data_IF_810794587990
#
_entry.id   IF_810794587990
#
_cell.length_a   1.000
_cell.length_b   1.000
_cell.length_c   1.000
_cell.angle_alpha   90.00
_cell.angle_beta   90.00
_cell.angle_gamma   90.00
#
_symmetry.space_group_name_H-M   'P 1'
#
loop_
_entity.id
_entity.type
_entity.pdbx_description
1 polymer ?
#
# COMPACT_ATOMS: atom_id res chain seq x y z
N UNK A 1 4.83 1.68 -8.81
CA UNK A 1 4.54 0.76 -7.82
C UNK A 1 3.09 1.09 -7.66
N UNK A 2 2.17 -0.40 -7.31
CA UNK A 2 0.70 -0.32 -7.09
C UNK A 2 0.21 -0.90 -6.11
N UNK A 3 -0.95 -0.73 -5.49
CA UNK A 3 -1.21 -1.58 -4.17
C UNK A 3 -2.85 -1.79 -4.19
N UNK A 4 -3.70 -2.82 -3.81
CA UNK A 4 -4.84 -2.56 -3.52
C UNK A 4 -5.17 -3.83 -2.83
N UNK A 5 -6.00 -3.27 -1.81
CA UNK A 5 -5.66 -4.56 -0.28
C UNK A 5 -7.59 -5.15 -0.39
N UNK A 6 -6.98 -5.93 0.18
CA UNK A 6 -8.21 -7.46 -0.08
C UNK A 6 -9.95 -6.55 0.35
N UNK A 7 -9.80 -5.43 1.08
CA UNK A 7 -10.67 -5.02 1.79
C UNK A 7 -11.27 -3.80 1.12
N UNK A 8 -10.57 -3.23 0.03
CA UNK A 8 -10.71 -1.72 -0.35
C UNK A 8 -10.51 -1.65 -1.86
N UNK A 9 -11.80 -1.81 -2.57
CA UNK A 9 -10.93 -1.58 -4.51
C UNK A 9 -10.84 -0.19 -4.83
N UNK A 10 -10.97 0.98 -4.45
CA UNK A 10 -10.38 2.08 -4.71
C UNK A 10 -11.24 2.76 -6.16
N UNK A 11 -12.31 1.73 -6.06
CA UNK A 11 -13.49 2.80 -7.45
C UNK A 11 -13.79 4.15 -7.05
N UNK A 12 -14.06 4.08 -5.92
CA UNK A 12 -14.24 5.29 -5.04
C UNK A 12 -13.45 6.40 -4.38
N UNK A 13 -12.56 5.86 -4.76
CA UNK A 13 -11.14 6.46 -3.97
C UNK A 13 -10.71 5.93 -2.66
N UNK A 14 -9.65 6.43 -1.98
CA UNK A 14 -8.77 6.16 -0.66
C UNK A 14 -10.14 5.95 0.27
N UNK A 15 -11.22 7.38 0.54
CA UNK A 15 -11.48 7.67 1.49
C UNK A 15 -12.45 7.35 1.90
N UNK A 16 -13.36 6.40 0.89
CA UNK A 16 -14.31 5.07 0.89
C UNK A 16 -14.29 3.67 1.61
N UNK A 17 -12.89 3.61 1.98
CA UNK A 17 -12.23 2.82 2.96
C UNK A 17 -11.25 3.51 4.58
N UNK A 18 -11.57 4.58 4.69
CA UNK A 18 -10.83 5.08 5.43
C UNK A 18 -9.24 5.66 5.41
N UNK A 19 -8.70 5.04 4.24
CA UNK A 19 -7.66 5.07 4.33
C UNK A 19 -6.59 6.67 4.30
N UNK A 20 -5.84 7.25 4.72
CA UNK A 20 -5.21 8.22 5.11
C UNK A 20 -4.09 7.99 4.26
N UNK A 21 -3.45 9.56 3.80
CA UNK A 21 -2.02 9.35 3.82
C UNK A 21 -1.12 10.20 4.92
N UNK A 22 -0.14 10.16 5.14
CA UNK A 22 0.63 10.74 6.21
C UNK A 22 1.40 12.00 6.09
N UNK A 23 0.53 12.82 6.39
CA UNK A 23 1.21 14.90 6.17
C UNK A 23 2.17 14.95 6.83
N UNK A 24 3.15 13.59 7.20
CA UNK A 24 4.48 13.94 7.80
C UNK A 24 5.60 13.66 6.81
N UNK A 25 5.22 12.65 6.01
CA UNK A 25 6.16 11.99 5.24
C UNK A 25 6.25 13.02 3.98
N UNK A 26 7.40 12.18 3.24
CA UNK A 26 7.99 13.09 1.84
C UNK A 26 7.22 13.54 0.80
N UNK A 27 6.03 12.72 0.53
CA UNK A 27 5.37 12.52 -0.85
C UNK A 27 3.89 11.88 -0.77
N UNK A 28 3.11 11.92 -1.19
CA UNK A 28 1.90 10.90 -1.25
C UNK A 28 1.40 10.54 -2.23
N UNK A 29 0.95 9.12 -1.77
CA UNK A 29 0.32 8.03 -3.14
C UNK A 29 -0.17 8.87 -4.28
N UNK A 30 -0.33 8.50 -5.20
CA UNK A 30 -1.13 9.04 -6.31
C UNK A 30 -2.74 7.71 -6.75
N UNK A 31 -3.76 7.84 -6.24
CA UNK A 31 -5.17 7.60 -6.76
C UNK A 31 -5.18 7.50 -8.28
N UNK A 32 -5.61 6.30 -8.71
CA UNK A 32 -5.94 6.23 -10.37
C UNK A 32 -7.18 5.02 -10.41
N UNK A 33 -7.87 5.93 -11.10
CA UNK A 33 -9.18 5.33 -11.10
C UNK A 33 -9.47 4.56 -12.70
N UNK A 34 -10.24 3.47 -12.39
CA UNK A 34 -10.48 2.70 -13.74
C UNK A 34 -10.81 3.64 -14.99
N UNK A 35 -11.36 4.52 -14.63
CA UNK A 35 -11.66 5.63 -15.93
C UNK A 35 -10.92 6.56 -16.37
N UNK A 36 -9.59 6.21 -15.42
CA UNK A 36 -7.90 7.33 -16.69
C UNK A 36 -7.54 6.00 -17.31
N UNK A 37 -7.74 4.48 -16.85
CA UNK A 37 -7.63 3.46 -17.91
C UNK A 37 -6.68 3.78 -19.35
N UNK A 38 -7.72 4.98 -20.02
CA UNK A 38 -7.46 4.85 -21.55
C UNK A 38 -6.82 6.10 -21.87
N UNK A 39 -5.59 6.78 -21.02
CA UNK A 39 -5.58 7.58 -20.52
C UNK A 39 -3.86 7.36 -20.58
N UNK A 40 -3.69 6.34 -19.66
CA UNK A 40 -2.69 5.61 -19.05
C UNK A 40 -1.27 4.84 -20.00
N UNK A 41 -0.16 4.77 -19.54
CA UNK A 41 0.59 4.07 -21.10
C UNK A 41 -0.07 2.67 -21.09
N UNK A 42 0.45 1.34 -21.65
CA UNK A 42 0.03 0.39 -21.81
C UNK A 42 0.88 -0.29 -20.95
N UNK A 43 2.21 0.17 -20.20
CA UNK A 43 2.65 -0.87 -19.16
C UNK A 43 2.06 -0.54 -17.94
N UNK A 44 1.10 0.25 -17.73
CA UNK A 44 0.56 0.39 -16.35
C UNK A 44 -0.48 -0.28 -16.33
N UNK A 45 -1.00 -1.13 -15.50
CA UNK A 45 -2.16 -2.29 -14.77
C UNK A 45 -3.66 -1.45 -14.87
N UNK A 46 -4.61 -2.02 -15.45
CA UNK A 46 -6.07 -1.73 -15.68
C UNK A 46 -6.68 -1.85 -14.16
N UNK A 47 -7.85 -1.04 -14.03
CA UNK A 47 -7.97 -0.97 -12.80
C UNK A 47 -8.27 0.62 -11.94
N UNK A 48 -8.80 0.52 -10.79
CA UNK A 48 -8.55 0.94 -9.80
C UNK A 48 -7.59 0.83 -8.66
N UNK A 49 -7.12 1.72 -8.15
CA UNK A 49 -5.22 1.20 -7.47
C UNK A 49 -4.55 2.76 -6.49
N UNK A 50 -4.14 2.28 -5.75
CA UNK A 50 -2.94 3.40 -5.31
C UNK A 50 -2.13 3.19 -5.57
N UNK A 51 -0.95 4.00 -6.01
CA UNK A 51 0.06 4.20 -6.81
C UNK A 51 1.36 5.20 -5.82
N UNK A 52 2.49 4.58 -6.40
CA UNK A 52 3.85 5.60 -6.57
C UNK A 52 4.67 5.81 -7.66
N UNK A 53 4.99 6.57 -8.18
CA UNK A 53 5.88 7.07 -9.31
C UNK A 53 7.28 7.22 -8.92
N UNK A 54 8.19 6.20 -8.29
CA UNK A 54 9.62 5.88 -7.52
C UNK A 54 10.23 7.22 -9.07
N UNK A 55 10.28 7.22 -10.26
CA UNK A 55 11.07 7.71 -11.28
C UNK A 55 10.75 9.69 -10.30
N UNK A 56 9.94 9.72 -9.71
CA UNK A 56 9.77 11.34 -9.70
C UNK A 56 10.74 11.98 -8.43
N UNK A 57 10.59 11.03 -7.68
CA UNK A 57 11.56 10.86 -6.06
C UNK A 57 12.99 10.37 -5.58
N UNK A 58 13.41 10.87 -5.32
CA UNK A 58 14.76 11.12 -4.85
C UNK A 58 15.34 9.78 -3.63
N UNK A 59 16.20 9.09 -3.91
CA UNK A 59 16.50 7.78 -2.90
C UNK A 59 16.65 8.02 -1.44
N UNK A 60 15.47 7.56 -0.45
CA UNK A 60 15.32 7.82 0.90
C UNK A 60 13.83 8.54 1.19
N UNK A 61 13.30 8.93 0.14
CA UNK A 61 11.83 9.82 0.30
C UNK A 61 11.12 8.24 -0.01
N UNK A 62 10.07 8.67 1.41
CA UNK A 62 9.06 7.90 1.82
C UNK A 62 7.07 9.00 2.07
N UNK A 63 6.89 7.60 1.13
CA UNK A 63 5.31 7.79 1.39
C UNK A 63 4.25 6.44 1.76
N UNK A 64 3.40 7.20 2.75
CA UNK A 64 2.98 6.47 3.81
C UNK A 64 1.33 6.39 3.29
N UNK A 65 0.93 5.10 3.16
CA UNK A 65 -0.44 5.53 3.24
C UNK A 65 -0.84 4.41 4.42
N UNK A 66 -2.22 4.94 5.42
CA UNK A 66 -2.60 4.56 6.55
C UNK A 66 -3.86 3.54 6.80
N UNK A 67 -3.98 2.77 6.73
CA UNK A 67 -5.24 2.17 6.68
C UNK A 67 -6.17 2.34 7.86
N UNK A 68 -7.60 2.15 8.01
CA UNK A 68 -8.25 2.50 9.56
C UNK A 68 -7.36 1.77 10.56
N UNK A 69 -7.96 2.42 11.50
CA UNK A 69 -7.22 1.68 12.92
C UNK A 69 -8.45 0.49 12.61
N UNK A 70 -7.95 -0.77 13.57
CA UNK A 70 -8.34 -1.99 13.64
C UNK A 70 -8.64 -2.50 15.40
N UNK A 71 -9.94 -2.96 15.48
CA UNK A 71 -10.08 -3.30 16.75
C UNK A 71 -10.72 -4.91 17.29
N UNK A 72 -9.34 -5.54 16.44
CA UNK A 72 -10.19 -7.06 16.47
C UNK A 72 -10.56 -7.60 17.47
N UNK A 73 -11.64 -8.92 17.97
CA UNK A 73 -11.68 -9.86 18.96
C UNK A 73 -10.68 -10.97 18.42
N UNK A 74 -11.13 -11.20 17.27
CA UNK A 74 -10.75 -12.91 16.89
C UNK A 74 -9.32 -12.69 15.76
N UNK A 75 -9.12 -13.53 15.39
CA UNK A 75 -8.04 -13.73 14.46
C UNK A 75 -8.77 -13.56 13.52
N UNK A 76 -7.56 -12.67 12.88
CA UNK A 76 -8.28 -12.28 10.94
C UNK A 76 -6.87 -12.24 10.00
N UNK A 77 -7.13 -11.88 9.03
CA UNK A 77 -5.54 -11.94 8.27
C UNK A 77 -6.07 -10.11 6.93
N UNK A 78 -4.95 -9.69 7.24
CA UNK A 78 -5.31 -8.66 5.92
C UNK A 78 -4.40 -9.13 4.54
N UNK A 79 -5.09 -9.42 3.94
CA UNK A 79 -4.62 -9.36 2.64
C UNK A 79 -4.37 -7.95 1.12
N UNK A 80 -3.60 -8.28 0.67
CA UNK A 80 -3.08 -6.96 -0.64
C UNK A 80 -2.74 -7.90 -1.65
N UNK A 81 -3.30 -7.24 -2.86
CA UNK A 81 -2.34 -6.96 -4.06
C UNK A 81 -1.73 -6.21 -4.14
N UNK A 82 -0.33 -6.42 -5.44
CA UNK A 82 0.90 -5.34 -4.93
C UNK A 82 1.46 -5.75 -6.47
N UNK A 83 1.65 -4.57 -7.25
CA UNK A 83 2.47 -4.80 -8.26
C UNK A 83 3.62 -3.63 -8.68
N UNK A 84 4.60 -4.43 -8.80
CA UNK A 84 6.56 -3.63 -8.58
C UNK A 84 6.76 -3.95 -10.34
N UNK A 85 6.44 -2.90 -10.93
CA UNK A 85 6.85 -2.60 -12.34
C UNK A 85 8.48 -1.87 -12.27
N UNK A 86 9.07 -2.18 -13.02
CA UNK A 86 10.96 -1.44 -13.25
C UNK A 86 10.84 -1.93 -14.65
N UNK A 87 10.32 -1.19 -15.61
CA UNK A 87 10.65 -0.71 -16.87
C UNK A 87 12.05 -1.21 -17.55
N UNK A 88 13.15 -0.45 -17.17
CA UNK A 88 14.58 -0.26 -16.99
C UNK A 88 15.23 -0.70 -16.20
N UNK A 89 15.37 -1.61 -15.71
CA UNK A 89 15.99 -2.52 -14.35
C UNK A 89 16.11 -1.76 -13.28
N UNK A 90 15.62 -0.71 -12.95
CA UNK A 90 15.92 -0.01 -11.83
C UNK A 90 15.06 -0.23 -11.12
N UNK A 91 15.72 -0.11 -9.63
CA UNK A 91 15.11 -0.34 -8.35
C UNK A 91 13.47 0.23 -8.24
N UNK A 92 12.67 -0.48 -8.01
CA UNK A 92 11.40 -0.41 -7.70
C UNK A 92 11.34 0.66 -6.34
N UNK A 93 11.89 1.04 -5.36
CA UNK A 93 12.18 1.28 -4.23
C UNK A 93 11.89 0.29 -3.47
N UNK A 94 11.56 0.21 -1.76
CA UNK A 94 11.54 -0.50 -1.02
C UNK A 94 10.18 -0.35 -0.97
N UNK A 95 9.06 -1.50 -1.10
CA UNK A 95 7.40 -1.16 -0.69
C UNK A 95 7.76 -2.13 1.04
N UNK A 96 7.32 -1.51 2.22
CA UNK A 96 7.22 -1.65 3.46
C UNK A 96 5.35 -2.31 4.37
N UNK A 97 5.44 -2.83 4.69
CA UNK A 97 4.19 -3.59 5.61
C UNK A 97 4.16 -3.27 6.82
N UNK A 98 4.40 -2.19 7.63
CA UNK A 98 4.53 -1.53 9.20
C UNK A 98 3.30 -1.64 9.67
N UNK A 99 3.54 -1.83 11.14
CA UNK A 99 2.42 -1.96 12.12
C UNK A 99 2.66 -1.17 13.12
N UNK A 100 1.76 0.06 13.53
CA UNK A 100 1.74 0.60 14.93
C UNK A 100 0.34 0.12 15.54
N UNK A 101 0.70 -0.44 17.40
CA UNK A 101 0.13 -1.04 18.42
C UNK A 101 -0.28 0.28 19.23
N UNK A 102 -1.48 1.01 19.67
CA UNK A 102 -1.72 1.36 20.50
C UNK A 102 -1.37 2.92 20.41
N UNK A 103 -1.32 3.47 19.20
CA UNK A 103 -1.11 4.94 18.70
C UNK A 103 0.59 5.00 18.87
N UNK A 104 1.27 3.82 19.21
CA UNK A 104 2.83 4.06 19.75
C UNK A 104 3.57 3.68 18.56
N UNK A 105 5.23 3.89 18.90
CA UNK A 105 6.22 3.73 17.47
C UNK A 105 5.80 2.76 16.34
N UNK A 106 6.26 3.01 15.32
CA UNK A 106 6.11 2.24 13.88
C UNK A 106 7.35 1.23 14.89
N UNK A 107 6.85 0.14 14.05
CA UNK A 107 7.72 -0.90 14.60
C UNK A 107 8.64 -1.70 13.28
N UNK A 108 8.97 -2.28 13.38
CA UNK A 108 10.26 -3.08 11.99
C UNK A 108 9.10 -3.93 10.76
N UNK A 109 9.31 -3.68 9.75
CA UNK A 109 8.38 -3.93 8.68
C UNK A 109 8.16 -5.36 9.12
N UNK A 110 6.59 -5.68 9.10
CA UNK A 110 6.48 -6.95 9.07
C UNK A 110 6.57 -7.93 7.85
N UNK A 111 6.55 -7.54 6.82
CA UNK A 111 6.91 -7.75 5.64
C UNK A 111 7.58 -6.01 4.57
N UNK A 112 7.89 -6.97 3.70
CA UNK A 112 8.99 -6.10 2.85
C UNK A 112 9.04 -6.72 1.63
N UNK A 113 8.93 -6.00 0.24
CA UNK A 113 9.64 -6.47 -0.96
C UNK A 113 10.12 -5.48 -1.57
N UNK A 114 11.75 -5.85 -2.21
CA UNK A 114 12.90 -4.64 -3.03
C UNK A 114 13.31 -5.12 -4.21
N UNK A 115 12.07 -5.86 -4.86
CA UNK A 115 12.41 -6.92 -6.13
C UNK A 115 10.80 -6.65 -6.87
N UNK A 116 11.11 -6.14 -8.26
CA UNK A 116 10.07 -6.05 -9.15
C UNK A 116 9.61 -7.35 -9.33
N UNK A 117 8.07 -7.28 -10.16
CA UNK A 117 7.66 -8.43 -9.59
C UNK A 117 7.08 -8.93 -11.29
N UNK A 118 7.36 -8.40 -12.12
CA UNK A 118 7.04 -8.57 -13.68
C UNK A 118 5.76 -7.34 -13.40
N UNK A 119 4.55 -7.79 -14.72
CA UNK A 119 3.92 -7.50 -15.26
C UNK A 119 2.69 -7.87 -14.25
N UNK A 120 2.60 -8.31 -13.36
CA UNK A 120 1.26 -9.55 -12.50
C UNK A 120 1.47 -8.76 -11.44
N UNK A 121 0.10 -9.26 -11.02
CA UNK A 121 -0.26 -9.07 -9.99
C UNK A 121 0.01 -9.68 -8.98
N UNK A 122 0.69 -9.56 -7.44
CA UNK A 122 1.00 -10.40 -6.51
C UNK A 122 0.07 -10.44 -5.10
N UNK A 123 -0.51 -11.53 -4.52
CA UNK A 123 -1.25 -12.22 -3.30
C UNK A 123 -0.28 -11.58 -2.30
N UNK A 124 -0.61 -10.98 -1.08
CA UNK A 124 0.04 -11.34 0.38
C UNK A 124 -1.00 -11.37 1.06
N UNK A 125 -0.92 -12.32 2.43
CA UNK A 125 -1.71 -12.27 3.29
C UNK A 125 -1.01 -12.36 4.50
N UNK A 126 -1.19 -11.56 5.39
CA UNK A 126 -0.52 -11.24 6.52
C UNK A 126 -1.46 -11.36 7.90
N UNK A 127 -0.95 -11.94 8.85
CA UNK A 127 -2.04 -12.40 10.15
C UNK A 127 -1.53 -11.75 10.72
N UNK A 128 -2.15 -10.92 11.61
CA UNK A 128 -2.00 -9.99 12.61
C UNK A 128 -2.24 -9.64 13.80
N UNK A 129 -1.11 -11.05 15.01
CA UNK A 129 -1.75 -11.44 16.00
C UNK A 129 -1.85 -10.42 17.55
N UNK A 130 -2.52 -9.22 17.08
CA UNK A 130 -3.25 -7.69 17.94
C UNK A 130 -4.26 -8.28 17.61
N UNK A 131 -4.77 -8.17 19.29
CA UNK A 131 -6.48 -8.36 19.42
C UNK A 131 -6.88 -7.33 20.75
N UNK A 132 -8.38 -6.78 20.80
CA UNK A 132 -8.63 -6.11 21.57
C UNK A 132 -8.43 -6.57 23.26
N UNK A 133 -8.13 -5.69 24.15
CA UNK A 133 -8.45 -3.97 24.41
C UNK A 133 -7.37 -3.34 23.24
N UNK A 134 -6.12 -3.66 22.80
CA UNK A 134 -5.57 -3.30 21.89
C UNK A 134 -5.69 -3.11 20.49
N UNK A 135 -5.93 -1.19 20.24
CA UNK A 135 -6.06 -1.13 18.73
C UNK A 135 -4.61 -1.37 17.82
N UNK A 136 -4.43 -1.55 16.91
CA UNK A 136 -3.42 -1.53 15.32
C UNK A 136 -3.87 -0.66 14.49
N UNK A 137 -2.62 -0.19 13.68
CA UNK A 137 -2.67 0.49 12.40
C UNK A 137 -1.87 -0.24 11.44
N UNK A 138 -1.89 -0.60 10.37
CA UNK A 138 -1.24 -0.84 9.56
C UNK A 138 -0.90 0.34 8.64
N UNK A 139 0.38 0.21 8.03
CA UNK A 139 0.79 1.52 7.39
C UNK A 139 2.07 0.98 5.99
#
# INVERSE_FOLDING_TARGET
>A
MFFVLGGCSFDDGPAQCDYQQDPYDDFDWTHVSAQEAPFLPPDLPQGSYMMVDTSQHDNGEKARLQLPVMKENDTHCIDFNYFLHCPDGSSPGTLNVLVKVNKGPLANPIWNITTCTGKDWRKVELAVSTFWPNEYQVC
#
